data_IF_314208708661
#
_entry.id   IF_314208708661
#
_cell.length_a   1.000
_cell.length_b   1.000
_cell.length_c   1.000
_cell.angle_alpha   90.00
_cell.angle_beta   90.00
_cell.angle_gamma   90.00
#
_symmetry.space_group_name_H-M   'P 1'
#
loop_
_entity.id
_entity.type
_entity.pdbx_description
1 polymer ?
#
# COMPACT_ATOMS: atom_id res chain seq x y z
N UNK A 1 23.83 11.86 -14.07
CA UNK A 1 22.55 10.57 -14.25
C UNK A 1 21.25 11.02 -14.08
N UNK A 2 20.16 10.55 -15.44
CA UNK A 2 18.84 10.58 -14.92
C UNK A 2 17.96 9.83 -14.60
N UNK A 3 17.91 9.87 -13.46
CA UNK A 3 16.74 9.13 -12.62
C UNK A 3 15.37 9.07 -13.08
N UNK A 4 14.49 8.26 -12.85
CA UNK A 4 13.29 8.20 -12.61
C UNK A 4 12.43 6.90 -11.80
N UNK A 5 12.04 7.56 -11.02
CA UNK A 5 10.75 6.51 -9.89
C UNK A 5 9.69 6.13 -10.98
N UNK A 6 9.39 4.43 -10.41
CA UNK A 6 8.28 4.24 -11.40
C UNK A 6 7.39 3.82 -10.38
N UNK A 7 6.14 4.09 -10.28
CA UNK A 7 4.88 4.06 -9.64
C UNK A 7 4.58 2.76 -10.09
N UNK A 8 4.57 1.75 -9.83
CA UNK A 8 4.38 -0.11 -9.97
C UNK A 8 2.94 -0.47 -9.78
N UNK A 9 2.71 -1.58 -10.51
CA UNK A 9 0.87 -1.31 -10.78
C UNK A 9 0.65 -1.97 -9.00
N UNK A 10 -0.66 -1.76 -9.12
CA UNK A 10 -1.50 -2.46 -7.59
C UNK A 10 -2.19 -3.79 -8.16
N UNK A 11 -2.62 -4.42 -7.22
CA UNK A 11 -3.62 -5.54 -7.36
C UNK A 11 -3.25 -6.35 -8.53
N UNK A 12 -1.55 -7.17 -7.98
CA UNK A 12 -0.72 -8.15 -9.12
C UNK A 12 -1.73 -8.95 -8.98
N UNK A 13 -2.30 -9.72 -7.65
CA UNK A 13 -2.75 -10.77 -7.06
C UNK A 13 -4.20 -10.86 -8.16
N UNK A 14 -4.83 -10.12 -9.10
CA UNK A 14 -5.96 -10.01 -9.80
C UNK A 14 -6.09 -10.98 -10.67
N UNK A 15 -4.77 -11.42 -11.22
CA UNK A 15 -4.34 -12.30 -12.26
C UNK A 15 -3.76 -13.10 -11.82
N UNK A 16 -2.90 -13.24 -11.09
CA UNK A 16 -2.16 -14.27 -10.22
C UNK A 16 -2.67 -14.54 -8.45
N UNK A 17 -3.81 -14.79 -7.80
CA UNK A 17 -4.60 -15.27 -6.62
C UNK A 17 -3.45 -15.55 -5.94
N UNK A 18 -2.33 -16.32 -6.10
CA UNK A 18 -1.46 -16.75 -4.97
C UNK A 18 -0.43 -15.67 -4.98
N UNK A 19 -0.41 -14.75 -5.58
CA UNK A 19 0.26 -13.71 -4.80
C UNK A 19 -0.58 -12.62 -3.97
N UNK A 20 -1.67 -12.95 -3.17
CA UNK A 20 -2.74 -12.39 -2.53
C UNK A 20 -1.86 -11.52 -1.11
N UNK A 21 -1.02 -12.45 -0.37
CA UNK A 21 -0.86 -12.14 0.70
C UNK A 21 1.05 -11.11 0.51
N UNK A 22 1.20 -11.34 -0.84
CA UNK A 22 2.38 -10.33 -1.13
C UNK A 22 2.08 -9.11 -1.82
N UNK A 23 0.61 -8.97 -2.28
CA UNK A 23 0.23 -7.66 -2.60
C UNK A 23 0.22 -6.35 -1.91
N UNK A 24 0.42 -6.50 -0.81
CA UNK A 24 1.43 -5.02 0.06
C UNK A 24 3.15 -5.03 -0.31
N UNK A 25 3.18 -5.83 -0.99
CA UNK A 25 5.10 -5.67 -0.95
C UNK A 25 5.66 -5.85 -2.49
N UNK A 26 4.72 -6.67 -3.34
CA UNK A 26 4.68 -6.52 -4.38
C UNK A 26 3.81 -6.26 -5.66
N UNK A 27 4.14 -5.45 -7.03
CA UNK A 27 5.39 -5.40 -7.40
C UNK A 27 6.34 -4.30 -6.03
N UNK A 28 7.84 -3.91 -6.15
CA UNK A 28 8.04 -3.21 -5.47
C UNK A 28 8.12 -2.57 -6.50
N UNK A 29 8.01 -0.90 -5.88
CA UNK A 29 8.20 0.44 -6.58
C UNK A 29 9.55 0.58 -7.25
N UNK A 30 10.39 1.13 -8.18
CA UNK A 30 11.82 1.26 -9.05
C UNK A 30 12.34 2.29 -8.93
N UNK A 31 13.40 2.03 -8.55
CA UNK A 31 14.47 3.49 -9.03
C UNK A 31 15.12 3.48 -10.24
N UNK A 32 15.00 3.83 -11.63
CA UNK A 32 15.63 3.35 -12.87
C UNK A 32 16.70 5.24 -13.48
N UNK A 33 17.62 3.83 -13.88
CA UNK A 33 18.60 4.71 -14.59
C UNK A 33 18.61 5.01 -15.98
N UNK A 34 18.07 6.10 -16.25
CA UNK A 34 17.93 5.87 -17.70
C UNK A 34 18.67 6.08 -19.15
N UNK A 35 18.60 5.07 -19.52
CA UNK A 35 19.85 5.26 -21.00
C UNK A 35 18.39 5.10 -21.92
N UNK A 36 19.10 5.68 -23.11
CA UNK A 36 18.54 5.75 -24.68
C UNK A 36 18.16 4.75 -25.03
N UNK A 37 16.81 4.71 -25.28
CA UNK A 37 16.31 3.34 -26.23
C UNK A 37 15.92 1.57 -25.21
N UNK A 38 17.04 1.85 -24.28
CA UNK A 38 16.00 0.90 -22.89
C UNK A 38 15.11 0.75 -22.87
N UNK A 39 14.45 -0.44 -22.77
CA UNK A 39 13.50 -1.28 -22.25
C UNK A 39 13.17 -1.47 -20.66
N UNK A 40 12.21 -0.65 -19.78
CA UNK A 40 12.77 -0.98 -18.37
C UNK A 40 11.28 -1.79 -17.83
N UNK A 41 11.12 -3.17 -18.85
CA UNK A 41 9.96 -4.24 -18.20
C UNK A 41 8.49 -3.87 -18.49
N UNK A 42 7.92 -2.98 -18.05
CA UNK A 42 6.32 -2.45 -18.41
C UNK A 42 6.20 -2.51 -19.55
N UNK A 43 4.70 -3.48 -20.42
CA UNK A 43 3.91 -4.16 -18.70
C UNK A 43 4.27 -5.58 -18.75
N UNK A 44 5.70 -6.09 -19.58
CA UNK A 44 5.94 -7.24 -19.60
C UNK A 44 6.99 -8.02 -18.19
N UNK A 45 7.59 -7.29 -17.30
CA UNK A 45 8.77 -7.63 -16.68
C UNK A 45 8.04 -6.66 -15.40
N UNK A 46 8.35 -6.73 -14.23
CA UNK A 46 8.41 -5.93 -12.89
C UNK A 46 9.76 -6.49 -12.40
N UNK A 47 9.98 -5.77 -11.10
CA UNK A 47 10.85 -5.56 -10.29
C UNK A 47 12.28 -5.85 -11.01
N UNK A 48 13.17 -7.17 -10.15
CA UNK A 48 14.42 -7.68 -11.06
C UNK A 48 14.23 -8.48 -12.21
N UNK A 49 13.30 -7.99 -13.13
CA UNK A 49 12.97 -8.86 -13.80
C UNK A 49 11.98 -10.21 -14.14
N UNK A 50 11.02 -10.03 -13.33
CA UNK A 50 10.01 -10.86 -12.86
C UNK A 50 9.35 -10.69 -14.08
N UNK A 51 8.84 -11.52 -14.98
CA UNK A 51 7.52 -11.99 -15.71
C UNK A 51 6.15 -11.53 -14.93
N UNK A 52 5.39 -10.40 -15.34
CA UNK A 52 4.22 -10.19 -14.91
C UNK A 52 3.66 -11.34 -15.34
N UNK A 53 2.82 -11.45 -14.59
CA UNK A 53 1.70 -12.68 -14.34
C UNK A 53 0.45 -12.69 -15.56
N UNK A 54 0.15 -11.48 -16.51
CA UNK A 54 -0.37 -12.12 -17.63
C UNK A 54 0.35 -11.98 -18.86
N UNK A 55 1.90 -12.10 -18.43
CA UNK A 55 2.91 -12.39 -19.68
C UNK A 55 3.44 -13.76 -19.11
N UNK A 56 3.08 -14.59 -18.51
CA UNK A 56 4.27 -15.77 -17.60
C UNK A 56 5.11 -16.23 -18.48
N UNK A 57 5.20 -16.13 -20.20
CA UNK A 57 6.39 -16.59 -20.72
C UNK A 57 7.10 -15.69 -21.53
N UNK A 58 7.07 -14.34 -20.99
CA UNK A 58 7.66 -13.26 -21.28
C UNK A 58 9.33 -13.32 -21.36
N UNK A 59 10.37 -13.27 -22.42
CA UNK A 59 11.84 -13.16 -21.37
C UNK A 59 12.61 -11.54 -20.90
N UNK A 60 12.60 -11.41 -19.70
CA UNK A 60 12.85 -10.06 -19.42
C UNK A 60 13.86 -10.00 -19.18
N UNK A 61 15.14 -10.95 -19.88
CA UNK A 61 16.41 -10.54 -19.93
C UNK A 61 16.62 -9.67 -21.18
N UNK A 62 15.97 -9.50 -22.03
CA UNK A 62 16.03 -8.10 -22.64
C UNK A 62 15.50 -7.00 -22.29
N UNK A 63 15.25 -6.72 -20.78
CA UNK A 63 14.78 -5.38 -20.11
C UNK A 63 15.70 -4.99 -19.08
N UNK A 64 15.74 -4.10 -19.05
CA UNK A 64 17.03 -3.17 -18.23
C UNK A 64 16.12 -3.51 -16.85
N UNK A 65 16.81 -4.04 -16.11
CA UNK A 65 16.31 -3.81 -14.39
C UNK A 65 16.75 -2.53 -13.68
N UNK A 66 16.01 -2.38 -12.44
CA UNK A 66 16.01 -0.99 -11.71
C UNK A 66 17.41 -1.16 -11.26
N UNK A 67 17.96 0.25 -11.32
CA UNK A 67 18.96 0.42 -10.16
C UNK A 67 19.19 0.67 -8.20
N UNK A 68 17.64 0.42 -7.83
CA UNK A 68 17.10 0.44 -7.04
C UNK A 68 15.42 -0.09 -6.79
N UNK A 69 15.24 -1.11 -6.20
CA UNK A 69 13.65 -1.17 -5.36
C UNK A 69 13.84 -0.39 -4.15
N UNK A 70 12.22 -0.23 -4.32
CA UNK A 70 11.74 0.25 -2.69
C UNK A 70 10.44 0.16 -2.91
N UNK A 71 9.98 -0.23 -1.12
CA UNK A 71 8.46 -1.28 -0.84
C UNK A 71 7.71 -0.84 -1.92
N UNK A 72 7.16 -1.66 -1.68
CA UNK A 72 5.40 -1.40 -2.74
C UNK A 72 4.65 -0.22 -2.15
N UNK A 73 3.98 -0.04 -3.29
CA UNK A 73 2.91 0.80 -3.28
C UNK A 73 3.12 2.08 -2.35
N UNK A 74 4.66 2.44 -2.11
CA UNK A 74 4.86 3.85 -2.10
C UNK A 74 5.33 4.97 -3.03
N UNK A 75 4.83 4.74 -4.40
CA UNK A 75 4.45 5.39 -5.25
C UNK A 75 5.48 7.18 -4.91
N UNK A 76 6.60 6.66 -5.43
CA UNK A 76 7.41 7.56 -5.88
C UNK A 76 7.04 8.59 -6.99
N UNK A 77 6.75 9.61 -6.42
CA UNK A 77 6.18 10.99 -7.54
C UNK A 77 7.20 12.21 -7.87
N UNK A 78 7.69 12.37 -6.51
CA UNK A 78 9.09 13.51 -6.66
C UNK A 78 10.41 13.64 -6.00
N UNK A 79 10.80 13.72 -6.69
CA UNK A 79 12.94 13.53 -6.58
C UNK A 79 13.39 14.81 -6.88
N UNK A 80 13.75 15.10 -5.53
CA UNK A 80 15.44 16.07 -6.22
C UNK A 80 16.46 15.83 -5.63
N UNK A 81 18.14 15.96 -5.93
CA UNK A 81 19.18 15.81 -5.25
C UNK A 81 19.61 17.00 -4.49
N UNK A 82 19.69 16.87 -2.95
CA UNK A 82 19.90 17.59 -2.16
C UNK A 82 21.36 18.55 -2.62
N UNK A 83 21.49 19.38 -2.69
CA UNK A 83 22.39 20.23 -3.28
C UNK A 83 23.22 21.91 -2.21
N UNK A 84 22.11 21.87 -1.16
CA UNK A 84 21.88 22.56 -0.86
C UNK A 84 23.07 22.59 0.46
N UNK A 85 23.24 24.11 1.48
CA UNK A 85 24.33 24.23 2.64
C UNK A 85 23.52 23.97 4.10
N UNK A 86 22.04 24.35 3.93
CA UNK A 86 21.57 24.31 5.65
C UNK A 86 21.26 23.09 6.04
N UNK A 87 21.16 22.10 5.85
CA UNK A 87 21.40 21.05 6.12
C UNK A 87 22.16 20.39 6.35
N UNK A 88 22.58 19.11 7.63
CA UNK A 88 24.34 18.64 7.69
C UNK A 88 24.64 17.99 6.80
N UNK A 89 26.38 18.06 6.33
CA UNK A 89 26.94 18.07 5.26
C UNK A 89 26.68 16.05 4.95
N UNK A 90 25.74 15.32 5.79
CA UNK A 90 25.27 13.80 5.41
C UNK A 90 24.10 13.97 4.69
N UNK A 91 23.17 15.28 4.27
CA UNK A 91 22.39 15.26 3.27
C UNK A 91 22.97 15.99 1.80
N UNK A 92 24.28 16.40 1.31
CA UNK A 92 24.15 16.35 0.26
C UNK A 92 24.97 15.79 -0.43
N UNK A 93 24.24 15.66 -1.68
CA UNK A 93 24.50 14.76 -2.94
C UNK A 93 23.40 13.77 -2.80
N UNK A 94 22.49 13.53 -1.76
CA UNK A 94 21.87 12.26 -1.61
C UNK A 94 20.48 13.05 -2.50
N UNK A 95 19.55 11.77 -2.93
CA UNK A 95 18.41 11.92 -3.08
C UNK A 95 17.27 12.05 -2.45
N UNK A 96 16.34 12.96 -2.48
CA UNK A 96 15.46 13.21 -1.51
C UNK A 96 13.75 12.82 -2.39
N UNK A 97 13.41 12.13 -1.65
CA UNK A 97 12.04 11.91 -2.72
C UNK A 97 10.76 11.51 -1.56
N UNK A 98 9.48 11.47 -2.25
CA UNK A 98 8.34 12.04 -1.86
C UNK A 98 7.70 10.93 -1.58
N UNK A 99 7.42 9.87 -0.58
CA UNK A 99 6.22 8.56 -1.20
C UNK A 99 4.89 8.92 -0.65
N UNK A 100 4.00 9.21 -1.91
CA UNK A 100 2.71 9.73 -1.86
C UNK A 100 1.62 8.68 -1.36
N UNK A 101 2.35 7.37 -1.59
CA UNK A 101 1.49 6.16 -1.36
C UNK A 101 0.82 6.11 0.08
N UNK A 102 -0.76 5.60 -0.66
CA UNK A 102 -1.72 5.40 0.38
C UNK A 102 -1.62 4.56 1.66
N UNK A 103 -0.72 3.36 1.28
CA UNK A 103 -0.78 2.52 1.51
C UNK A 103 0.77 2.62 3.44
N UNK A 104 1.06 1.35 4.04
CA UNK A 104 1.64 1.89 5.25
C UNK A 104 2.90 1.86 4.64
N UNK A 105 3.52 1.87 3.43
CA UNK A 105 4.79 2.21 3.18
C UNK A 105 4.76 3.58 2.78
N UNK A 106 3.84 4.51 2.46
CA UNK A 106 3.92 5.48 1.84
C UNK A 106 3.90 6.49 2.48
N UNK A 107 3.40 7.80 2.60
CA UNK A 107 3.56 8.76 3.19
C UNK A 107 4.45 9.01 4.23
N UNK A 108 5.70 9.44 3.32
CA UNK A 108 7.02 9.85 3.69
C UNK A 108 8.05 10.63 2.60
N UNK A 109 8.38 11.71 3.79
CA UNK A 109 9.52 11.98 2.55
C UNK A 109 10.84 11.43 3.00
N UNK A 110 11.87 10.67 2.16
CA UNK A 110 12.64 9.81 2.58
C UNK A 110 13.92 10.20 2.10
N UNK A 111 15.19 10.47 2.28
CA UNK A 111 16.71 10.33 1.55
C UNK A 111 16.95 9.25 1.29
N UNK A 112 17.83 8.83 -0.13
CA UNK A 112 18.32 7.57 -0.74
C UNK A 112 19.69 8.25 -0.34
N UNK A 113 20.51 7.32 -0.25
CA UNK A 113 21.89 7.35 -0.70
C UNK A 113 22.18 6.99 -1.74
N UNK A 114 23.31 7.84 -2.57
CA UNK A 114 23.57 7.82 -3.57
C UNK A 114 25.53 7.66 -4.17
N UNK A 115 25.48 6.87 -4.92
CA UNK A 115 27.05 7.02 -5.62
C UNK A 115 27.73 8.00 -5.88
N UNK A 116 28.84 8.46 -6.34
CA UNK A 116 29.60 9.64 -6.74
C UNK A 116 29.02 9.78 -8.21
N UNK A 117 28.62 8.72 -8.79
CA UNK A 117 27.47 9.00 -10.28
C UNK A 117 26.49 8.74 -10.22
N UNK A 118 25.46 9.82 -9.08
CA UNK A 118 24.15 9.97 -8.20
C UNK A 118 23.36 8.41 -8.59
N UNK A 119 23.82 7.48 -8.78
CA UNK A 119 23.02 6.15 -8.88
C UNK A 119 22.39 5.73 -7.24
N UNK A 120 21.06 5.73 -7.01
CA UNK A 120 21.00 5.10 -5.75
C UNK A 120 21.77 3.85 -5.16
N UNK A 121 22.35 3.44 -3.95
CA UNK A 121 23.87 2.53 -3.15
C UNK A 121 23.31 2.48 -1.68
N UNK A 122 22.03 2.40 -1.03
CA UNK A 122 22.39 2.46 0.31
C UNK A 122 20.76 2.21 0.77
N UNK A 123 21.01 1.99 2.38
CA UNK A 123 20.02 2.24 3.12
C UNK A 123 19.25 3.76 3.35
N UNK A 124 17.72 3.61 2.44
CA UNK A 124 16.69 4.94 2.43
C UNK A 124 17.20 5.30 3.97
N UNK A 125 16.52 6.34 3.97
CA UNK A 125 16.46 7.28 5.58
C UNK A 125 15.38 7.90 5.45
N UNK A 126 14.56 7.94 6.80
CA UNK A 126 13.28 9.08 6.64
C UNK A 126 13.61 10.07 7.28
N UNK A 127 13.22 11.37 6.34
CA UNK A 127 13.15 12.43 6.93
C UNK A 127 11.99 12.53 7.60
N UNK A 128 10.87 12.41 7.10
CA UNK A 128 9.20 12.79 7.33
C UNK A 128 8.73 11.57 7.76
N UNK A 129 7.86 11.43 8.41
CA UNK A 129 7.02 9.70 8.76
C UNK A 129 6.25 10.53 10.48
N UNK A 130 4.91 9.81 10.05
CA UNK A 130 4.16 9.67 11.16
C UNK A 130 3.28 10.93 11.49
N UNK A 131 2.89 11.47 10.55
CA UNK A 131 1.96 13.08 10.12
C UNK A 131 0.87 11.77 9.78
N UNK A 132 0.21 11.14 11.11
CA UNK A 132 -0.81 10.36 10.39
C UNK A 132 -2.39 10.91 10.87
N UNK A 133 -3.16 10.84 9.74
CA UNK A 133 -4.49 11.31 10.00
C UNK A 133 -4.74 12.12 11.38
N UNK A 134 -5.58 12.72 11.35
CA UNK A 134 -6.40 13.11 12.44
C UNK A 134 -7.54 13.49 12.41
N UNK A 135 -8.89 14.32 13.29
CA UNK A 135 -9.69 14.17 13.09
C UNK A 135 -10.27 15.98 12.08
N UNK A 136 -9.10 16.59 11.72
CA UNK A 136 -8.95 17.58 10.72
C UNK A 136 -8.25 17.76 10.23
N UNK A 137 -7.41 16.72 10.07
CA UNK A 137 -5.70 16.77 9.06
C UNK A 137 -5.84 15.08 8.13
N UNK A 138 -5.82 15.05 7.14
CA UNK A 138 -5.47 13.46 5.97
C UNK A 138 -4.01 13.31 6.68
N UNK A 139 -3.87 11.97 6.31
CA UNK A 139 -2.35 11.80 6.23
C UNK A 139 -1.73 12.55 5.20
N UNK A 140 -0.53 12.72 5.13
CA UNK A 140 0.15 13.41 4.61
C UNK A 140 0.95 12.75 3.09
N UNK A 141 0.52 13.38 2.45
CA UNK A 141 0.92 12.56 0.63
C UNK A 141 1.53 13.57 -0.29
N UNK A 142 2.99 13.46 0.31
CA UNK A 142 3.89 14.21 -0.67
C UNK A 142 4.29 14.08 -2.01
N UNK A 143 3.69 14.94 -2.65
CA UNK A 143 3.76 14.63 -4.62
C UNK A 143 5.51 15.32 -4.93
N UNK A 144 5.71 16.66 -4.93
CA UNK A 144 7.04 16.72 -5.03
C UNK A 144 7.85 17.39 -4.19
N UNK A 145 9.11 17.27 -4.61
CA UNK A 145 10.45 17.86 -3.54
C UNK A 145 11.04 18.93 -4.37
N UNK A 146 11.26 19.88 -3.73
CA UNK A 146 12.32 21.34 -4.44
C UNK A 146 13.40 21.65 -3.15
N UNK A 147 14.35 21.70 -4.25
CA UNK A 147 16.24 22.27 -3.07
C UNK A 147 15.74 24.34 -3.15
N UNK A 148 15.28 24.80 -2.26
CA UNK A 148 15.45 26.12 -2.07
C UNK A 148 16.89 26.40 -2.69
N UNK A 149 17.06 28.30 -3.11
CA UNK A 149 18.02 28.61 -2.84
C UNK A 149 19.21 28.67 -1.43
N UNK A 150 18.11 29.10 -0.44
CA UNK A 150 18.39 28.87 0.80
C UNK A 150 18.92 27.92 1.69
N UNK A 151 18.76 26.28 0.47
CA UNK A 151 19.26 25.41 0.71
C UNK A 151 17.76 24.62 1.99
N UNK A 152 16.57 25.06 1.74
CA UNK A 152 15.50 24.68 2.68
C UNK A 152 14.77 23.62 1.52
N UNK A 153 14.18 22.57 2.30
CA UNK A 153 13.37 21.65 1.39
C UNK A 153 11.86 21.78 1.36
N UNK A 154 11.44 22.19 0.38
CA UNK A 154 10.10 22.64 -0.05
C UNK A 154 9.15 21.05 -0.34
N UNK A 155 8.14 20.93 -0.41
CA UNK A 155 7.75 19.57 -0.39
C UNK A 155 5.66 20.04 -0.49
N UNK A 156 5.61 19.88 -2.02
CA UNK A 156 4.14 20.09 -1.86
C UNK A 156 3.70 18.56 -1.40
N UNK A 157 1.96 18.68 -0.93
CA UNK A 157 1.45 17.86 -0.32
C UNK A 157 0.29 18.14 -0.77
N UNK A 158 -0.94 16.94 -1.29
CA UNK A 158 -2.24 17.29 -2.02
C UNK A 158 -3.47 17.41 -1.25
N UNK A 159 -3.16 16.59 -0.17
CA UNK A 159 -4.03 16.43 0.69
C UNK A 159 -4.98 16.94 1.53
N UNK A 160 -3.98 17.50 2.17
CA UNK A 160 -3.62 18.78 2.87
C UNK A 160 -4.12 20.44 1.94
N UNK A 161 -3.66 20.10 0.47
CA UNK A 161 -3.01 21.75 -0.21
C UNK A 161 -2.29 22.11 0.47
N UNK A 162 -1.11 21.58 1.12
CA UNK A 162 0.05 23.06 1.41
C UNK A 162 1.49 22.69 1.02
N UNK A 163 2.18 23.46 1.19
CA UNK A 163 3.45 23.58 0.74
C UNK A 163 4.36 23.45 2.49
N UNK A 164 4.66 22.42 2.32
CA UNK A 164 5.76 22.16 3.30
C UNK A 164 6.96 22.74 2.93
N UNK A 165 7.89 23.51 4.25
CA UNK A 165 8.73 23.93 4.28
C UNK A 165 10.00 23.79 5.55
N UNK A 166 10.69 21.84 5.08
CA UNK A 166 11.49 22.20 6.02
C UNK A 166 12.86 22.42 6.00
N UNK A 167 13.57 22.53 7.24
CA UNK A 167 14.64 23.77 7.55
C UNK A 167 15.29 23.64 8.47
N UNK A 168 16.53 23.75 9.18
CA UNK A 168 17.96 23.09 9.50
C UNK A 168 17.78 24.07 10.73
N UNK A 169 17.67 23.87 12.25
CA UNK A 169 17.60 24.14 13.30
C UNK A 169 18.40 23.38 14.18
N UNK A 170 19.98 23.46 14.32
CA UNK A 170 20.92 22.99 15.26
C UNK A 170 20.91 23.11 16.72
N UNK A 171 19.79 24.39 16.84
CA UNK A 171 19.33 24.33 18.66
C UNK A 171 18.35 23.37 18.49
N UNK A 172 17.89 22.61 17.55
CA UNK A 172 16.56 21.68 17.86
C UNK A 172 16.72 20.37 17.62
N UNK A 173 18.36 19.97 16.97
CA UNK A 173 18.93 18.62 17.02
C UNK A 173 20.19 18.89 16.10
N UNK A 174 20.98 17.17 15.87
CA UNK A 174 22.19 17.24 15.16
C UNK A 174 21.31 17.33 13.61
N UNK A 175 19.90 17.15 13.70
CA UNK A 175 19.96 17.13 12.02
C UNK A 175 19.98 15.68 11.78
N UNK A 176 20.41 14.71 12.19
CA UNK A 176 20.41 12.76 12.07
C UNK A 176 19.46 12.30 11.44
N UNK A 177 19.14 12.09 10.22
CA UNK A 177 18.09 11.40 9.32
C UNK A 177 17.60 10.36 10.25
N UNK A 178 15.81 9.79 10.28
CA UNK A 178 15.28 9.06 11.44
C UNK A 178 15.87 7.58 10.58
N UNK A 179 16.14 6.86 11.60
CA UNK A 179 15.96 5.45 11.39
C UNK A 179 14.91 4.70 10.67
N UNK A 180 15.16 4.44 9.64
CA UNK A 180 13.81 3.91 8.47
C UNK A 180 12.91 3.02 9.30
N UNK A 181 11.99 3.27 8.97
CA UNK A 181 11.07 2.42 9.22
C UNK A 181 11.09 1.03 8.78
N UNK A 182 10.98 -0.06 9.21
CA UNK A 182 11.37 -1.46 8.01
C UNK A 182 10.11 -1.78 7.52
N UNK A 183 10.07 -1.94 5.75
CA UNK A 183 9.19 -2.22 5.26
C UNK A 183 7.92 -3.04 5.84
N UNK A 184 6.92 -2.57 5.84
CA UNK A 184 5.70 -3.24 6.15
C UNK A 184 5.34 -4.27 5.58
N UNK A 185 6.07 -5.25 5.77
CA UNK A 185 5.51 -6.69 4.77
C UNK A 185 4.77 -7.27 5.20
N UNK A 186 3.30 -7.43 5.00
CA UNK A 186 2.76 -8.15 5.46
C UNK A 186 2.91 -9.84 5.76
N UNK A 187 3.95 -10.01 6.69
CA UNK A 187 4.34 -11.16 7.22
C UNK A 187 2.51 -11.58 8.07
N UNK A 188 2.28 -12.73 7.76
CA UNK A 188 0.95 -13.07 8.56
C UNK A 188 2.02 -13.51 9.59
N UNK A 189 1.14 -12.89 10.96
CA UNK A 189 2.13 -13.25 12.58
C UNK A 189 1.86 -14.63 12.64
N UNK A 190 2.36 -15.77 13.30
CA UNK A 190 2.21 -16.65 13.89
C UNK A 190 0.97 -17.34 14.28
N UNK A 191 0.52 -16.46 14.72
CA UNK A 191 -1.47 -16.28 15.33
C UNK A 191 -1.82 -16.15 14.03
N UNK A 192 -1.80 -15.86 13.42
CA UNK A 192 -2.65 -15.63 11.88
C UNK A 192 -2.29 -16.87 10.84
N UNK A 193 -0.92 -17.18 10.98
CA UNK A 193 -0.76 -18.27 10.17
C UNK A 193 -1.69 -19.64 10.53
N UNK A 194 -1.30 -20.40 12.39
CA UNK A 194 -2.52 -20.78 12.62
C UNK A 194 -4.00 -21.13 12.57
N UNK A 195 -4.24 -19.56 12.47
CA UNK A 195 -5.60 -19.40 12.27
C UNK A 195 -6.22 -19.52 10.74
N UNK A 196 -5.32 -19.55 10.27
CA UNK A 196 -5.61 -19.91 8.58
C UNK A 196 -5.65 -21.29 8.27
N UNK A 197 -4.22 -21.62 9.23
CA UNK A 197 -4.25 -23.52 9.11
C UNK A 197 -5.51 -24.15 9.63
N UNK A 198 -5.84 -23.62 10.88
CA UNK A 198 -7.05 -23.83 10.84
C UNK A 198 -8.82 -23.61 10.02
N UNK A 199 -8.59 -22.40 9.85
CA UNK A 199 -9.67 -22.56 8.75
C UNK A 199 -9.48 -23.30 7.74
N UNK A 200 -8.25 -23.15 7.08
CA UNK A 200 -8.22 -24.00 5.72
C UNK A 200 -9.04 -25.66 5.73
N UNK A 201 -9.00 -25.91 6.93
CA UNK A 201 -9.68 -27.68 7.06
C UNK A 201 -10.96 -27.42 7.49
N UNK A 202 -11.28 -26.36 7.48
CA UNK A 202 -13.00 -25.85 7.94
C UNK A 202 -13.90 -25.97 6.92
N UNK A 203 -15.09 -26.67 6.91
CA UNK A 203 -16.37 -26.85 5.74
C UNK A 203 -17.23 -26.29 6.25
N UNK A 204 -18.17 -25.51 5.42
CA UNK A 204 -19.32 -24.92 5.73
C UNK A 204 -19.32 -23.52 5.39
N UNK A 205 -20.55 -22.67 4.74
CA UNK A 205 -20.56 -21.55 4.23
C UNK A 205 -19.94 -20.50 4.59
N UNK A 206 -19.66 -20.84 6.21
CA UNK A 206 -19.21 -19.24 6.96
C UNK A 206 -17.52 -19.22 6.92
N UNK A 207 -16.88 -20.60 6.60
CA UNK A 207 -15.42 -21.07 6.38
C UNK A 207 -15.62 -20.51 5.25
N UNK A 208 -16.29 -20.85 3.86
CA UNK A 208 -16.06 -20.77 2.73
C UNK A 208 -16.03 -18.78 2.57
N UNK A 209 -16.56 -18.38 2.91
CA UNK A 209 -17.26 -17.07 3.27
C UNK A 209 -15.99 -16.24 3.32
N UNK A 210 -15.36 -16.45 4.58
CA UNK A 210 -14.26 -16.12 4.87
C UNK A 210 -12.81 -16.02 4.02
N UNK A 211 -12.27 -17.39 3.36
CA UNK A 211 -11.37 -17.72 3.00
C UNK A 211 -11.92 -16.55 1.10
N UNK A 212 -12.57 -17.04 1.13
CA UNK A 212 -13.14 -16.67 -0.90
C UNK A 212 -13.63 -15.69 -1.07
N UNK A 213 -14.25 -14.94 -0.15
CA UNK A 213 -14.71 -13.35 -0.21
C UNK A 213 -14.07 -12.49 0.55
N UNK A 214 -14.24 -12.84 2.02
CA UNK A 214 -13.15 -11.72 2.67
C UNK A 214 -11.68 -11.33 2.83
N UNK A 215 -10.98 -12.39 2.95
CA UNK A 215 -9.35 -12.66 3.15
C UNK A 215 -9.23 -12.14 1.51
N UNK A 216 -9.75 -12.83 0.44
CA UNK A 216 -9.50 -12.11 -0.83
C UNK A 216 -9.87 -10.78 -1.18
N UNK A 217 -11.20 -10.50 -0.78
CA UNK A 217 -11.29 -9.35 -1.35
C UNK A 217 -11.56 -7.80 -0.56
N UNK A 218 -11.53 -8.43 1.17
CA UNK A 218 -11.93 -7.46 2.18
C UNK A 218 -10.46 -7.15 2.78
N UNK A 219 -9.96 -8.21 3.18
CA UNK A 219 -8.92 -7.49 4.57
C UNK A 219 -7.82 -6.98 3.71
N UNK A 220 -7.26 -6.58 2.89
CA UNK A 220 -6.50 -5.76 1.96
C UNK A 220 -6.72 -4.02 2.43
N UNK A 221 -7.90 -3.99 2.62
CA UNK A 221 -8.36 -2.82 2.64
C UNK A 221 -8.96 -2.44 4.18
N UNK A 222 -9.78 -3.18 4.63
CA UNK A 222 -10.56 -3.80 5.93
C UNK A 222 -9.81 -4.17 7.10
N UNK A 223 -8.82 -4.67 6.72
CA UNK A 223 -7.25 -5.24 8.13
C UNK A 223 -7.56 -4.26 9.32
N UNK A 224 -7.58 -4.71 10.32
CA UNK A 224 -6.97 -4.39 11.56
C UNK A 224 -5.90 -3.93 12.29
N UNK A 225 -5.12 -3.61 11.08
CA UNK A 225 -3.39 -2.98 11.16
C UNK A 225 -3.21 -1.51 10.56
N UNK A 226 -2.57 -0.76 11.25
CA UNK A 226 -2.23 0.47 11.08
C UNK A 226 -1.78 0.76 9.33
N UNK A 227 -2.50 1.59 9.03
CA UNK A 227 -2.66 1.73 7.45
C UNK A 227 -3.79 0.80 6.22
N UNK A 228 -4.64 0.09 7.07
CA UNK A 228 -5.13 -0.08 6.62
C UNK A 228 -6.70 1.07 6.43
N UNK A 229 -7.25 1.25 5.37
CA UNK A 229 -8.55 1.72 5.15
C UNK A 229 -9.59 1.27 5.29
N UNK A 230 -10.42 1.51 6.23
CA UNK A 230 -11.99 1.24 6.13
C UNK A 230 -12.81 1.02 7.49
N UNK A 231 -11.96 0.89 8.90
CA UNK A 231 -13.04 1.19 9.87
C UNK A 231 -13.07 -0.15 10.27
N UNK A 232 -13.47 -1.11 9.73
CA UNK A 232 -14.31 -2.19 9.72
C UNK A 232 -13.53 -3.48 10.76
N UNK A 233 -11.77 -3.40 10.52
CA UNK A 233 -11.45 -3.71 11.61
C UNK A 233 -11.63 -5.48 11.26
N UNK A 234 -11.82 -6.01 9.86
CA UNK A 234 -11.76 -7.91 9.44
C UNK A 234 -10.17 -7.78 9.75
N UNK A 235 -9.72 -9.30 10.18
CA UNK A 235 -8.93 -9.97 10.54
C UNK A 235 -8.97 -11.53 9.38
N UNK A 236 -7.63 -11.40 9.00
CA UNK A 236 -7.01 -12.42 7.89
C UNK A 236 -7.69 -13.80 8.41
N UNK A 237 -8.84 -14.93 8.40
CA UNK A 237 -8.95 -16.36 8.55
C UNK A 237 -9.66 -16.02 9.99
N UNK A 238 -10.17 -15.21 10.50
CA UNK A 238 -11.32 -14.78 11.43
C UNK A 238 -12.61 -15.15 10.83
N UNK A 239 -13.34 -16.56 10.78
CA UNK A 239 -14.47 -16.30 9.73
C UNK A 239 -15.53 -15.67 11.20
N UNK A 240 -15.67 -16.67 12.32
CA UNK A 240 -16.39 -16.44 13.60
C UNK A 240 -16.49 -14.77 13.64
N UNK A 241 -14.92 -13.89 13.99
CA UNK A 241 -15.06 -12.97 14.31
C UNK A 241 -15.44 -11.63 13.39
N UNK A 242 -15.45 -12.14 12.13
CA UNK A 242 -15.55 -11.25 10.89
C UNK A 242 -17.11 -11.27 10.92
N UNK A 243 -17.60 -12.61 10.65
CA UNK A 243 -19.22 -12.57 10.64
C UNK A 243 -19.67 -11.85 12.14
N UNK A 244 -18.95 -11.63 12.76
CA UNK A 244 -19.70 -11.27 14.31
C UNK A 244 -19.64 -9.37 13.59
N UNK A 245 -18.43 -9.22 13.51
CA UNK A 245 -18.50 -7.77 13.17
C UNK A 245 -19.12 -7.14 12.01
N UNK A 246 -19.77 -7.59 11.06
CA UNK A 246 -20.13 -7.34 9.99
C UNK A 246 -22.03 -7.30 10.37
N UNK A 247 -22.36 -7.93 11.64
CA UNK A 247 -23.62 -7.52 11.47
C UNK A 247 -23.74 -6.63 13.16
N UNK A 248 -22.54 -5.99 13.41
CA UNK A 248 -22.63 -5.10 15.01
C UNK A 248 -23.01 -3.95 13.75
N UNK A 249 -23.64 -2.99 15.27
CA UNK A 249 -23.66 -1.53 15.05
C UNK A 249 -22.13 -0.91 14.93
N UNK A 250 -22.34 -0.19 14.25
CA UNK A 250 -20.87 0.56 13.81
C UNK A 250 -21.00 1.69 14.79
N UNK A 251 -19.88 2.72 15.09
CA UNK A 251 -20.38 4.39 15.46
C UNK A 251 -20.91 4.93 14.58
N UNK A 252 -20.97 4.98 13.45
CA UNK A 252 -21.81 5.47 12.50
C UNK A 252 -22.12 4.54 11.48
N UNK A 253 -24.01 4.47 11.91
CA UNK A 253 -24.51 4.21 11.44
C UNK A 253 -25.16 2.52 11.79
N UNK A 254 -25.82 1.91 11.14
CA UNK A 254 -26.42 0.20 11.30
C UNK A 254 -25.22 -1.12 10.71
N UNK A 255 -25.54 -1.77 10.91
CA UNK A 255 -24.65 -2.95 10.65
C UNK A 255 -24.57 -2.96 9.22
N UNK A 256 -23.46 -4.14 8.49
CA UNK A 256 -23.62 -4.35 7.12
C UNK A 256 -24.13 -5.30 6.87
N UNK A 257 -24.20 -6.27 7.54
CA UNK A 257 -24.97 -7.31 7.34
C UNK A 257 -26.40 -7.87 8.24
N UNK A 258 -27.58 -7.46 7.79
CA UNK A 258 -28.81 -7.67 8.68
C UNK A 258 -29.37 -9.15 7.99
N UNK A 259 -29.32 -10.12 9.41
CA UNK A 259 -29.89 -11.59 8.73
C UNK A 259 -31.09 -11.41 8.27
N UNK A 260 -31.26 -12.22 6.96
CA UNK A 260 -32.60 -12.68 5.87
C UNK A 260 -32.63 -11.81 5.76
N UNK A 261 -31.78 -10.11 5.54
CA UNK A 261 -32.12 -9.08 4.52
C UNK A 261 -31.06 -8.62 3.35
N UNK A 262 -31.58 -9.06 2.08
CA UNK A 262 -30.89 -9.13 1.01
C UNK A 262 -30.47 -7.75 0.59
N UNK A 263 -31.27 -6.71 0.77
CA UNK A 263 -31.29 -5.45 1.01
C UNK A 263 -30.37 -4.95 2.07
N UNK A 264 -29.37 -5.48 2.29
CA UNK A 264 -28.10 -5.16 3.42
C UNK A 264 -27.03 -4.15 2.69
N UNK A 265 -26.75 -3.11 3.94
CA UNK A 265 -25.94 -2.40 3.06
C UNK A 265 -24.21 -3.30 2.66
N UNK A 266 -23.93 -4.52 2.98
CA UNK A 266 -22.88 -5.14 2.68
C UNK A 266 -23.18 -5.21 0.81
N UNK A 267 -24.08 -5.79 0.57
CA UNK A 267 -25.04 -5.96 -0.90
C UNK A 267 -25.03 -4.42 -1.85
N UNK A 268 -25.27 -3.80 -1.24
CA UNK A 268 -25.27 -2.47 -2.15
C UNK A 268 -24.20 -1.79 -2.24
N UNK A 269 -23.37 -2.00 -1.32
CA UNK A 269 -21.90 -1.83 -1.32
C UNK A 269 -20.98 -2.45 -2.05
N UNK A 270 -21.23 -4.18 -2.68
CA UNK A 270 -20.42 -5.05 -3.59
C UNK A 270 -21.23 -4.80 -4.95
N UNK A 271 -22.48 -4.23 -5.21
CA UNK A 271 -23.34 -3.97 -6.38
C UNK A 271 -22.99 -2.79 -6.30
N UNK A 272 -22.42 -1.90 -5.98
CA UNK A 272 -22.59 -0.21 -5.84
C UNK A 272 -23.68 0.31 -5.92
N UNK A 273 -24.81 0.29 -5.66
CA UNK A 273 -25.87 0.28 -5.70
C UNK A 273 -26.29 1.45 -4.16
N UNK A 274 -25.90 2.39 -4.71
CA UNK A 274 -26.23 3.74 -3.51
C UNK A 274 -25.57 4.11 -2.90
N UNK A 275 -24.30 3.34 -2.88
CA UNK A 275 -22.97 3.48 -2.36
C UNK A 275 -22.08 3.41 -3.19
N UNK A 276 -20.58 4.03 -3.45
CA UNK A 276 -19.17 3.50 -3.80
C UNK A 276 -19.31 1.91 -4.48
N UNK A 277 -18.80 1.40 -5.36
CA UNK A 277 -18.52 -0.05 -5.06
C UNK A 277 -17.72 -0.34 -4.84
N UNK A 278 -17.74 -1.51 -3.69
CA UNK A 278 -16.52 -2.38 -2.36
C UNK A 278 -16.09 -3.59 -3.08
N UNK A 279 -15.56 -4.03 -3.20
CA UNK A 279 -14.07 -3.49 -4.00
C UNK A 279 -14.08 -2.79 -5.25
N UNK A 280 -13.32 -1.82 -5.19
CA UNK A 280 -13.81 -1.01 -6.60
C UNK A 280 -13.57 -2.27 -7.77
N UNK A 281 -14.00 -2.60 -8.55
CA UNK A 281 -14.44 -3.54 -9.71
C UNK A 281 -15.69 -4.66 -9.10
N UNK A 282 -15.82 -4.58 -7.79
CA UNK A 282 -17.04 -5.63 -6.96
C UNK A 282 -16.43 -6.97 -6.88
N UNK A 283 -16.92 -8.20 -6.65
CA UNK A 283 -16.90 -9.66 -6.27
C UNK A 283 -17.26 -10.05 -7.29
N UNK A 284 -16.73 -11.61 -7.66
CA UNK A 284 -17.58 -12.38 -8.71
C UNK A 284 -18.63 -12.71 -8.88
N UNK A 285 -19.31 -13.36 -9.49
CA UNK A 285 -20.85 -13.76 -9.26
C UNK A 285 -21.14 -14.77 -8.45
N UNK A 286 -20.13 -15.74 -8.21
CA UNK A 286 -19.86 -16.83 -7.36
C UNK A 286 -19.74 -16.08 -5.88
N UNK A 287 -18.70 -15.33 -5.77
CA UNK A 287 -18.43 -14.72 -4.71
C UNK A 287 -19.84 -14.12 -3.95
N UNK A 288 -20.62 -13.57 -5.00
CA UNK A 288 -22.04 -13.03 -4.47
C UNK A 288 -22.96 -13.82 -3.93
N UNK A 289 -23.07 -15.23 -4.66
CA UNK A 289 -24.35 -16.43 -4.22
C UNK A 289 -23.37 -16.52 -3.29
N UNK A 290 -22.66 -16.41 -2.58
CA UNK A 290 -22.11 -17.04 -1.61
C UNK A 290 -22.27 -16.19 -0.04
N UNK A 291 -22.06 -15.04 -0.98
CA UNK A 291 -22.42 -13.68 0.15
C UNK A 291 -24.11 -13.85 0.67
N UNK A 292 -25.06 -13.69 -0.46
CA UNK A 292 -26.61 -14.15 -0.52
C UNK A 292 -26.65 -15.01 -0.03
N UNK A 293 -26.05 -16.20 -0.27
CA UNK A 293 -26.64 -17.87 -0.02
C UNK A 293 -26.54 -17.29 2.06
N UNK A 294 -25.41 -16.95 2.61
CA UNK A 294 -24.63 -16.73 3.97
C UNK A 294 -25.92 -15.85 4.78
N UNK A 295 -26.71 -14.46 4.01
CA UNK A 295 -27.45 -13.60 4.41
C UNK A 295 -28.93 -14.56 4.65
N UNK A 296 -29.55 -15.06 3.52
CA UNK A 296 -30.60 -15.63 3.54
C UNK A 296 -30.55 -16.72 4.43
N UNK A 297 -29.14 -17.40 4.78
CA UNK A 297 -29.30 -18.48 6.30
C UNK A 297 -29.37 -17.55 7.40
N UNK A 298 -29.43 -16.55 7.61
CA UNK A 298 -29.92 -15.58 8.77
C UNK A 298 -28.37 -15.67 9.28
N UNK A 299 -27.74 -14.88 8.35
CA UNK A 299 -25.88 -14.66 8.27
C UNK A 299 -25.47 -15.30 9.88
N UNK A 300 -25.45 -16.78 9.76
CA UNK A 300 -24.97 -17.86 11.32
C UNK A 300 -23.12 -16.58 11.29
N UNK A 301 -22.88 -16.89 12.91
CA UNK A 301 -21.59 -16.59 13.72
C UNK A 301 -21.12 -17.76 13.71
N UNK A 302 -21.63 -18.83 13.59
CA UNK A 302 -21.12 -19.89 14.03
C UNK A 302 -21.90 -21.68 13.47
#
# INVERSE_FOLDING_TARGET
TLLQGENARDSIDKRDPSLRDLEGELPHEELNVIEPGAHYGWPYCYDNGVASPEYPGYDCSSTKTPAMLLPGHVAPLGMEYYQGDLFPPAYRGNLIVGFHGYRANGHRIVMVPVDDRGVPNGEIRDLVRGWEKTATQPQGAPVDVLVGQDGSIFVTEDKNGTILKLSFDASAGAGTPLVPKPPVTPVMTAEERVRCEALATKSGTLASLQRDVLDAACVSCHGARPGYAGGLALLRCDDVGNATRLRENRRTGGPLVKPNDEDSELVKRLEGDGFPQMPAGGISPEQMVEVLAWIRAGAPTR
#
